data_IF_426466062989
#
_entry.id   IF_426466062989
#
_cell.length_a   1.000
_cell.length_b   1.000
_cell.length_c   1.000
_cell.angle_alpha   90.00
_cell.angle_beta   90.00
_cell.angle_gamma   90.00
#
_symmetry.space_group_name_H-M   'P 1'
#
loop_
_entity.id
_entity.type
_entity.pdbx_description
1 polymer ?
#
# COMPACT_ATOMS: atom_id res chain seq x y z
N UNK A 1 75.98 -51.43 28.94
CA UNK A 1 75.80 -49.87 28.73
C UNK A 1 75.90 -49.02 28.39
N UNK A 2 75.08 -47.59 28.76
CA UNK A 2 75.13 -46.48 28.45
C UNK A 2 74.04 -46.27 27.20
N UNK A 3 73.39 -45.30 27.23
CA UNK A 3 73.18 -44.54 27.45
C UNK A 3 71.76 -44.17 26.85
N UNK A 4 70.66 -44.06 27.54
CA UNK A 4 69.88 -42.85 26.72
C UNK A 4 69.62 -41.50 26.65
N UNK A 5 69.06 -41.40 25.30
CA UNK A 5 68.67 -39.78 24.89
C UNK A 5 67.59 -39.64 24.42
N UNK A 6 66.71 -39.16 25.86
CA UNK A 6 65.27 -38.90 25.27
C UNK A 6 64.93 -37.60 24.69
N UNK A 7 64.53 -37.88 23.13
CA UNK A 7 64.36 -36.86 22.77
C UNK A 7 62.76 -36.72 23.14
N UNK A 8 62.28 -35.65 23.75
CA UNK A 8 60.79 -35.45 23.82
C UNK A 8 60.43 -34.15 22.53
N UNK A 9 60.27 -34.67 21.99
CA UNK A 9 59.60 -33.94 20.40
C UNK A 9 58.19 -33.79 21.15
N UNK A 10 57.79 -32.15 21.91
CA UNK A 10 56.64 -31.85 22.26
C UNK A 10 55.91 -31.32 20.96
N UNK A 11 55.62 -32.05 20.58
CA UNK A 11 54.72 -31.46 19.30
C UNK A 11 53.25 -30.25 19.65
N UNK A 12 53.69 -29.16 19.78
CA UNK A 12 52.83 -28.30 20.33
C UNK A 12 52.32 -28.11 18.79
N UNK A 13 50.88 -28.73 19.11
CA UNK A 13 49.43 -28.30 17.98
C UNK A 13 49.03 -26.91 17.59
N UNK A 14 49.65 -26.09 17.11
CA UNK A 14 49.17 -24.69 16.57
C UNK A 14 48.17 -24.91 16.01
N UNK A 15 46.31 -25.60 16.87
CA UNK A 15 45.94 -25.02 15.96
C UNK A 15 45.77 -24.03 15.66
N UNK A 16 45.53 -23.85 13.91
CA UNK A 16 45.32 -22.26 13.39
C UNK A 16 43.55 -22.19 13.89
N UNK A 17 43.80 -20.99 14.21
CA UNK A 17 43.01 -20.32 14.93
C UNK A 17 42.22 -19.10 13.98
N UNK A 18 42.10 -19.49 12.81
CA UNK A 18 42.09 -18.87 11.84
C UNK A 18 40.64 -19.47 10.68
N UNK A 19 39.49 -19.83 11.30
CA UNK A 19 38.28 -20.18 10.93
C UNK A 19 37.41 -20.02 11.70
N UNK A 20 37.35 -18.79 12.15
CA UNK A 20 36.03 -17.98 12.19
C UNK A 20 35.51 -17.37 10.82
N UNK A 21 34.77 -18.02 10.04
CA UNK A 21 34.01 -17.55 9.13
C UNK A 21 33.59 -16.49 9.96
N UNK A 22 33.94 -15.15 9.71
CA UNK A 22 32.91 -14.27 9.96
C UNK A 22 31.77 -14.24 8.85
N UNK A 23 31.23 -14.90 9.59
CA UNK A 23 29.16 -14.85 9.22
C UNK A 23 28.78 -13.27 9.07
N UNK A 24 29.49 -12.33 8.66
CA UNK A 24 29.05 -10.73 7.90
C UNK A 24 27.75 -11.13 7.70
N UNK A 25 26.49 -11.30 8.97
CA UNK A 25 25.62 -11.09 8.86
C UNK A 25 25.14 -9.82 7.67
N UNK A 26 25.07 -9.83 6.86
CA UNK A 26 24.68 -9.04 5.55
C UNK A 26 23.09 -8.73 6.11
N UNK A 27 22.80 -7.42 6.99
CA UNK A 27 21.87 -7.27 7.42
C UNK A 27 20.82 -6.78 6.27
N UNK A 28 20.46 -7.50 5.26
CA UNK A 28 19.58 -6.45 3.72
C UNK A 28 18.67 -6.51 5.04
N UNK A 29 18.96 -5.11 5.07
CA UNK A 29 18.01 -3.81 5.27
C UNK A 29 17.18 -3.72 3.87
N UNK A 30 16.31 -4.33 3.82
CA UNK A 30 15.42 -4.21 2.78
C UNK A 30 14.62 -2.80 2.84
N UNK A 31 14.63 -1.92 2.03
CA UNK A 31 14.18 -0.85 2.21
C UNK A 31 12.62 -1.02 2.74
N UNK A 32 11.76 -0.65 3.52
CA UNK A 32 10.21 -0.65 3.73
C UNK A 32 9.88 -0.33 2.39
N UNK A 33 8.91 -1.36 2.32
CA UNK A 33 8.15 -0.94 0.75
C UNK A 33 7.05 0.48 0.66
N UNK A 34 7.68 1.28 0.35
CA UNK A 34 6.94 2.66 0.30
C UNK A 34 6.17 2.57 0.50
N UNK A 35 4.72 2.82 2.04
CA UNK A 35 3.30 3.24 1.28
C UNK A 35 2.95 3.89 0.17
N UNK A 36 2.00 3.35 -0.50
CA UNK A 36 1.60 4.53 -1.62
C UNK A 36 1.19 6.03 -1.01
N UNK A 37 1.11 6.56 -1.61
CA UNK A 37 0.95 8.20 -1.60
C UNK A 37 0.07 8.77 -1.92
N UNK A 38 -0.73 9.67 -1.71
CA UNK A 38 -2.21 10.27 -2.04
C UNK A 38 -1.74 10.74 -3.79
N UNK A 39 -0.82 11.06 -4.25
CA UNK A 39 -0.04 11.51 -5.59
C UNK A 39 -0.18 10.04 -6.36
N UNK A 40 0.43 9.39 -5.95
CA UNK A 40 0.55 7.88 -6.74
C UNK A 40 -0.86 7.33 -6.86
N UNK A 41 -1.60 7.77 -5.44
CA UNK A 41 -3.29 7.25 -5.57
C UNK A 41 -4.02 7.73 -6.96
N UNK A 42 -3.87 8.63 -6.97
CA UNK A 42 -4.56 10.14 -8.06
C UNK A 42 -4.21 9.58 -9.23
N UNK A 43 -2.87 9.45 -9.48
CA UNK A 43 -2.40 9.28 -10.61
C UNK A 43 -2.97 7.55 -11.37
N UNK A 44 -2.86 6.34 -10.03
CA UNK A 44 -3.51 5.67 -10.88
C UNK A 44 -5.08 5.29 -10.88
N UNK A 45 -5.69 6.45 -10.31
CA UNK A 45 -7.07 6.49 -9.91
C UNK A 45 -7.98 5.99 -11.12
N UNK A 46 -7.55 6.35 -12.59
CA UNK A 46 -8.17 6.71 -13.87
C UNK A 46 -8.02 4.86 -14.15
N UNK A 47 -6.61 4.20 -14.15
CA UNK A 47 -6.45 3.21 -14.63
C UNK A 47 -7.19 2.00 -14.12
N UNK A 48 -7.78 2.07 -12.40
CA UNK A 48 -7.85 0.92 -11.54
C UNK A 48 -9.39 1.35 -11.83
N UNK A 49 -10.12 2.92 -11.98
CA UNK A 49 -11.48 2.49 -12.69
C UNK A 49 -11.82 2.11 -14.03
N UNK A 50 -10.84 2.51 -14.62
CA UNK A 50 -11.08 1.58 -16.09
C UNK A 50 -10.86 0.30 -16.39
N UNK A 51 -10.01 -0.81 -15.58
CA UNK A 51 -9.98 -1.91 -15.02
C UNK A 51 -11.22 -2.80 -14.21
N UNK A 52 -12.11 -1.48 -13.95
CA UNK A 52 -13.07 -1.99 -12.92
C UNK A 52 -12.98 -2.53 -11.71
N UNK A 53 -12.13 -1.91 -11.11
CA UNK A 53 -11.83 -2.62 -9.57
C UNK A 53 -12.27 -1.47 -8.62
N UNK A 54 -12.76 -0.21 -9.12
CA UNK A 54 -13.09 0.93 -8.45
C UNK A 54 -14.24 1.19 -9.05
N UNK A 55 -15.46 2.39 -8.24
CA UNK A 55 -16.28 2.43 -9.01
C UNK A 55 -17.00 4.03 -8.16
N UNK A 56 -17.49 4.12 -8.62
CA UNK A 56 -18.45 5.79 -7.98
C UNK A 56 -19.73 5.69 -7.48
N UNK A 57 -19.66 5.83 -5.72
CA UNK A 57 -20.53 5.91 -5.27
C UNK A 57 -21.95 7.31 -5.10
N UNK A 58 -23.06 6.79 -4.91
CA UNK A 58 -23.91 8.16 -4.42
C UNK A 58 -23.80 8.42 -3.25
N UNK A 59 -22.92 8.39 -2.43
CA UNK A 59 -22.45 9.26 -1.48
C UNK A 59 -20.78 9.92 -1.33
N UNK A 60 -20.76 9.78 -2.61
CA UNK A 60 -19.88 10.85 -3.06
C UNK A 60 -18.12 10.52 -3.14
N UNK A 61 -18.36 9.38 -2.62
CA UNK A 61 -16.89 7.72 -1.99
C UNK A 61 -16.46 6.96 -3.40
N UNK A 62 -15.39 6.32 -3.22
CA UNK A 62 -15.26 5.29 -3.98
C UNK A 62 -15.34 4.29 -3.58
N UNK A 63 -16.10 2.96 -4.26
CA UNK A 63 -15.91 1.84 -3.54
C UNK A 63 -15.12 0.61 -4.38
N UNK A 64 -14.51 -0.05 -3.46
CA UNK A 64 -14.45 -1.76 -4.17
C UNK A 64 -14.80 -2.23 -4.91
N UNK A 65 -14.89 -2.07 -6.31
CA UNK A 65 -15.84 -3.58 -7.01
C UNK A 65 -15.53 -4.94 -6.86
N UNK A 66 -13.76 -4.92 -7.35
CA UNK A 66 -13.08 -6.09 -7.15
C UNK A 66 -12.19 -6.15 -6.28
N UNK A 67 -12.03 -7.59 -5.36
CA UNK A 67 -11.28 -7.38 -3.82
C UNK A 67 -9.59 -7.38 -4.95
N UNK A 68 -9.12 -5.98 -4.24
CA UNK A 68 -7.92 -6.12 -4.57
C UNK A 68 -7.13 -5.04 -3.67
N UNK A 69 -6.41 -5.22 -2.86
CA UNK A 69 -5.71 -4.47 -1.95
C UNK A 69 -4.81 -3.21 -2.52
N UNK A 70 -4.11 -3.19 -3.85
CA UNK A 70 -3.88 -2.23 -4.58
C UNK A 70 -5.24 -1.04 -4.52
N UNK A 71 -6.30 -1.36 -5.10
CA UNK A 71 -7.27 -0.94 -5.33
C UNK A 71 -8.28 -0.49 -3.98
N UNK A 72 -8.23 -0.85 -2.89
CA UNK A 72 -9.03 -0.82 -1.79
C UNK A 72 -7.60 0.65 -1.21
N UNK A 73 -6.14 0.49 -1.50
CA UNK A 73 -5.27 1.73 -1.12
C UNK A 73 -5.84 2.89 -1.55
N UNK A 74 -5.84 2.79 -2.91
CA UNK A 74 -6.30 4.22 -3.55
C UNK A 74 -7.72 4.51 -3.20
N UNK A 75 -8.81 3.10 -3.12
CA UNK A 75 -9.72 4.39 -2.58
C UNK A 75 -9.75 4.75 -1.16
N UNK A 76 -9.02 4.16 -0.25
CA UNK A 76 -8.80 4.48 1.03
C UNK A 76 -8.09 6.54 0.99
N UNK A 77 -7.12 6.27 0.06
CA UNK A 77 -6.44 7.27 0.41
C UNK A 77 -7.22 8.42 -0.08
N UNK A 78 -8.12 8.47 -1.45
CA UNK A 78 -8.65 9.51 -2.49
C UNK A 78 -9.97 9.50 -1.20
N UNK A 79 -10.50 8.60 -0.84
CA UNK A 79 -11.77 8.82 0.21
C UNK A 79 -11.12 9.98 1.46
N UNK A 80 -9.78 9.31 1.68
CA UNK A 80 -9.46 10.52 3.03
C UNK A 80 -9.51 11.99 2.51
N UNK A 81 -8.72 12.19 1.24
CA UNK A 81 -8.70 13.28 0.58
C UNK A 81 -10.33 14.04 0.36
N UNK A 82 -10.80 13.42 0.10
CA UNK A 82 -12.44 14.04 -0.32
C UNK A 82 -13.24 14.19 0.82
N UNK A 83 -13.13 13.34 1.96
CA UNK A 83 -13.86 13.53 2.97
C UNK A 83 -13.27 15.00 3.82
N UNK A 84 -11.88 15.15 3.30
CA UNK A 84 -11.11 16.71 4.06
C UNK A 84 -11.84 18.01 3.16
N UNK A 85 -12.15 17.57 1.83
CA UNK A 85 -12.61 19.07 1.20
C UNK A 85 -14.09 18.88 1.17
N UNK A 86 -14.94 17.98 1.28
CA UNK A 86 -16.03 17.95 1.68
C UNK A 86 -16.14 18.65 3.25
N UNK A 87 -15.49 18.56 3.76
CA UNK A 87 -15.48 18.93 5.31
C UNK A 87 -15.28 20.34 5.04
N UNK A 88 -14.83 20.66 4.44
CA UNK A 88 -13.93 22.33 4.24
C UNK A 88 -15.20 23.18 3.54
N UNK A 89 -15.57 22.57 2.30
CA UNK A 89 -16.89 22.84 1.44
C UNK A 89 -18.18 23.16 2.23
N UNK A 90 -18.40 22.28 3.02
CA UNK A 90 -19.35 22.41 4.34
C UNK A 90 -19.46 23.55 5.08
N UNK A 91 -18.43 23.27 5.94
CA UNK A 91 -18.06 24.70 6.33
C UNK A 91 -18.01 26.30 6.03
N UNK A 92 -17.28 26.23 4.87
CA UNK A 92 -17.08 27.47 4.25
C UNK A 92 -18.10 28.08 3.72
N UNK A 93 -19.51 27.64 3.44
CA UNK A 93 -20.55 27.24 2.99
C UNK A 93 -22.04 27.36 3.75
N UNK A 94 -21.27 26.72 5.08
CA UNK A 94 -22.35 26.59 6.29
C UNK A 94 -23.37 25.87 5.67
N UNK A 95 -23.55 24.35 5.41
CA UNK A 95 -24.08 23.93 4.73
C UNK A 95 -23.84 22.16 5.57
N UNK A 96 -25.02 21.51 4.93
CA UNK A 96 -24.58 20.55 5.91
C UNK A 96 -23.44 18.95 5.42
N UNK A 97 -22.57 18.85 5.62
CA UNK A 97 -21.78 17.38 5.04
C UNK A 97 -22.63 16.53 4.02
N UNK A 98 -23.38 15.87 4.43
CA UNK A 98 -24.52 15.30 3.96
C UNK A 98 -24.84 15.57 2.42
N UNK A 99 -25.45 17.30 2.19
CA UNK A 99 -25.34 17.63 1.13
C UNK A 99 -24.22 17.79 0.57
N UNK A 100 -23.32 17.98 0.73
CA UNK A 100 -21.99 17.93 -0.14
C UNK A 100 -21.58 16.79 -0.69
N UNK A 101 -21.63 15.77 0.13
CA UNK A 101 -21.12 14.46 -0.01
C UNK A 101 -22.46 13.70 -1.12
N UNK A 102 -23.66 13.91 -0.88
CA UNK A 102 -24.62 13.68 -2.02
C UNK A 102 -24.14 14.28 -3.40
N UNK A 103 -24.40 15.69 -3.71
CA UNK A 103 -24.08 16.67 -4.40
C UNK A 103 -22.70 16.12 -5.06
N UNK A 104 -21.56 15.71 -4.31
CA UNK A 104 -20.03 14.97 -4.93
C UNK A 104 -20.78 13.72 -5.61
N UNK A 105 -21.21 12.89 -4.87
CA UNK A 105 -21.59 11.50 -5.48
C UNK A 105 -22.57 11.60 -7.19
N UNK A 106 -23.87 12.63 -6.77
CA UNK A 106 -24.21 12.87 -8.02
C UNK A 106 -23.66 13.11 -8.96
N UNK A 107 -22.67 14.03 -8.94
CA UNK A 107 -21.55 14.62 -10.07
C UNK A 107 -20.86 13.31 -10.23
N UNK A 108 -20.19 12.72 -9.62
CA UNK A 108 -19.12 11.94 -9.84
C UNK A 108 -19.86 10.63 -10.66
N UNK A 109 -20.91 10.12 -10.17
CA UNK A 109 -21.81 9.40 -11.42
C UNK A 109 -22.01 9.83 -12.64
N UNK A 110 -22.28 11.28 -12.84
CA UNK A 110 -22.67 11.88 -14.20
C UNK A 110 -21.65 11.81 -14.83
N UNK A 111 -20.57 11.92 -13.99
CA UNK A 111 -18.92 12.28 -15.41
C UNK A 111 -18.16 11.24 -14.94
N UNK A 112 -18.52 10.01 -14.65
CA UNK A 112 -18.23 8.60 -14.87
C UNK A 112 -18.74 8.15 -16.50
N UNK A 113 -17.44 7.50 -17.02
CA UNK A 113 -17.51 7.63 -18.60
C UNK A 113 -18.16 6.38 -19.00
N UNK A 114 -18.55 5.87 -19.86
CA UNK A 114 -19.49 4.95 -20.11
C UNK A 114 -18.31 3.40 -20.13
N UNK A 115 -18.94 2.67 -19.24
CA UNK A 115 -18.16 1.08 -19.21
C UNK A 115 -17.12 1.21 -17.72
N UNK A 116 -16.88 2.09 -17.23
CA UNK A 116 -16.95 1.96 -15.77
C UNK A 116 -17.95 1.63 -14.63
N UNK A 117 -17.77 1.90 -13.65
CA UNK A 117 -18.78 0.99 -12.33
C UNK A 117 -19.55 2.25 -11.79
N UNK A 118 -20.22 2.15 -11.60
CA UNK A 118 -21.28 3.04 -10.53
C UNK A 118 -22.17 2.05 -9.73
N UNK A 119 -22.09 2.53 -8.43
CA UNK A 119 -23.22 1.78 -7.68
C UNK A 119 -24.57 2.37 -7.46
N UNK A 120 -25.46 1.22 -7.67
CA UNK A 120 -26.74 1.59 -7.59
C UNK A 120 -27.47 1.79 -6.00
N UNK A 121 -28.70 2.44 -5.94
CA UNK A 121 -29.60 2.77 -4.92
C UNK A 121 -29.49 1.14 -4.38
N UNK A 122 -29.58 0.33 -5.05
CA UNK A 122 -29.86 -0.97 -4.26
C UNK A 122 -28.79 -1.53 -3.97
N UNK A 123 -27.27 -0.97 -3.63
CA UNK A 123 -26.04 -1.41 -3.43
C UNK A 123 -25.34 -2.47 -4.86
N UNK A 124 -25.96 -2.23 -5.44
CA UNK A 124 -25.44 -3.19 -6.40
C UNK A 124 -24.36 -2.71 -7.32
N UNK A 125 -23.57 -3.08 -8.02
CA UNK A 125 -22.03 -2.11 -9.30
C UNK A 125 -22.90 -2.54 -10.81
N UNK A 126 -22.89 -1.72 -11.22
CA UNK A 126 -23.32 -1.87 -12.56
C UNK A 126 -22.36 -0.74 -13.57
N UNK A 127 -21.89 -1.26 -14.42
CA UNK A 127 -21.30 -0.58 -15.58
C UNK A 127 -22.43 0.44 -16.13
N UNK A 128 -21.43 1.80 -15.97
CA UNK A 128 -22.74 2.76 -17.01
C UNK A 128 -22.61 2.88 -18.61
#
# INVERSE_FOLDING_TARGET
MKTFCHFSLRLARRLPLLLLPAILLLLITTPPLAAMTLEEAMDALGEAKAQGQLGEQPDGYLGVVEDNSRAETIARLINEARREEYRRVARDNNIDLRDVELLAGQKAIERTPAGQYIRMPDGRWRRK
#
